data_IF_762780573272
#
_entry.id   IF_762780573272
#
_cell.length_a   1.000
_cell.length_b   1.000
_cell.length_c   1.000
_cell.angle_alpha   90.00
_cell.angle_beta   90.00
_cell.angle_gamma   90.00
#
_symmetry.space_group_name_H-M   'P 1'
#
loop_
_entity.id
_entity.type
_entity.pdbx_description
1 polymer ?
#
# COMPACT_ATOMS: atom_id res chain seq x y z
N UNK A 1 -13.95 29.53 3.56
CA UNK A 1 -13.10 29.00 3.12
C UNK A 1 -13.22 28.17 2.08
N UNK A 2 -13.42 27.85 1.08
CA UNK A 2 -13.78 26.61 0.72
C UNK A 2 -12.42 26.00 0.12
N UNK A 3 -11.79 25.14 0.53
CA UNK A 3 -10.82 24.31 0.35
C UNK A 3 -10.58 23.77 -1.38
N UNK A 4 -10.10 24.50 -2.15
CA UNK A 4 -10.00 23.57 -3.57
C UNK A 4 -9.86 22.34 -3.40
N UNK A 5 -10.99 21.79 -4.37
CA UNK A 5 -10.47 20.23 -4.24
C UNK A 5 -9.21 19.52 -4.48
N UNK A 6 -8.99 18.49 -3.96
CA UNK A 6 -7.48 18.01 -3.74
C UNK A 6 -7.34 17.32 -4.81
N UNK A 7 -6.29 17.56 -5.60
CA UNK A 7 -5.43 16.26 -6.42
C UNK A 7 -5.23 15.54 -5.72
N UNK A 8 -5.42 14.29 -5.53
CA UNK A 8 -4.72 13.36 -5.02
C UNK A 8 -4.05 12.31 -6.12
N UNK A 9 -2.68 11.98 -5.68
CA UNK A 9 -1.90 11.10 -6.30
C UNK A 9 -1.50 10.19 -5.52
N UNK A 10 -1.77 9.06 -5.84
CA UNK A 10 -1.62 7.50 -4.90
C UNK A 10 -0.13 7.05 -5.44
N UNK A 11 0.91 6.93 -4.80
CA UNK A 11 1.93 6.06 -4.85
C UNK A 11 1.95 4.77 -3.91
N UNK A 12 2.45 3.77 -4.85
CA UNK A 12 2.65 2.25 -4.29
C UNK A 12 3.97 2.01 -4.38
N UNK A 13 4.79 1.98 -3.13
CA UNK A 13 6.20 1.35 -3.20
C UNK A 13 6.19 0.03 -3.40
N UNK A 14 7.09 -0.39 -4.09
CA UNK A 14 7.09 -2.16 -4.12
C UNK A 14 8.85 -2.12 -4.22
N UNK A 15 9.23 -3.33 -3.18
CA UNK A 15 10.83 -3.28 -3.07
C UNK A 15 11.05 -4.65 -4.00
N UNK A 16 12.13 -4.66 -4.34
CA UNK A 16 12.50 -5.84 -4.97
C UNK A 16 11.83 -7.26 -4.67
N UNK A 17 11.74 -7.69 -5.45
CA UNK A 17 10.73 -9.35 -5.41
C UNK A 17 11.69 -10.25 -4.80
N UNK A 18 12.99 -10.44 -4.55
CA UNK A 18 14.10 -11.71 -4.63
C UNK A 18 14.23 -11.66 -3.01
N UNK A 19 14.07 -12.45 -2.72
CA UNK A 19 13.59 -13.21 -0.97
C UNK A 19 12.33 -12.43 -0.35
N UNK A 20 10.86 -11.82 -1.23
CA UNK A 20 9.93 -11.08 -0.72
C UNK A 20 8.89 -12.20 -0.33
N UNK A 21 8.90 -11.85 1.07
CA UNK A 21 7.67 -12.61 1.80
C UNK A 21 8.67 -13.97 2.23
N UNK A 22 9.06 -14.19 3.15
CA UNK A 22 10.37 -15.54 2.94
C UNK A 22 10.25 -16.14 4.35
N UNK A 23 9.03 -15.33 5.40
CA UNK A 23 8.22 -15.61 6.23
C UNK A 23 7.08 -16.70 5.75
N UNK A 24 6.84 -16.51 4.63
CA UNK A 24 5.75 -17.83 4.09
C UNK A 24 6.54 -19.12 3.32
N UNK A 25 8.25 -19.28 3.36
CA UNK A 25 8.20 -20.01 2.51
C UNK A 25 8.17 -21.64 3.22
N UNK A 26 7.65 -21.75 4.18
CA UNK A 26 6.88 -23.40 4.47
C UNK A 26 6.00 -23.36 4.00
N UNK A 27 4.76 -22.74 3.30
CA UNK A 27 4.17 -23.16 2.34
C UNK A 27 4.20 -22.71 0.72
N UNK A 28 4.67 -21.68 0.75
CA UNK A 28 5.40 -20.69 -1.19
C UNK A 28 6.77 -20.88 -1.66
N UNK A 29 6.95 -22.32 -2.48
CA UNK A 29 8.28 -21.50 -3.30
C UNK A 29 8.65 -20.28 -3.39
N UNK A 30 9.71 -20.04 -3.73
CA UNK A 30 10.46 -18.38 -4.50
C UNK A 30 9.51 -17.93 -5.27
N UNK A 31 9.40 -18.88 -6.47
CA UNK A 31 8.66 -18.31 -7.79
C UNK A 31 7.04 -17.95 -7.13
N UNK A 32 6.49 -18.98 -6.15
CA UNK A 32 5.25 -18.50 -5.46
C UNK A 32 5.01 -17.50 -4.80
N UNK A 33 5.97 -17.05 -3.92
CA UNK A 33 6.13 -15.52 -3.74
C UNK A 33 6.03 -14.59 -4.24
N UNK A 34 6.81 -14.62 -5.21
CA UNK A 34 7.58 -13.43 -6.09
C UNK A 34 5.55 -13.43 -6.79
N UNK A 35 4.81 -14.24 -7.78
CA UNK A 35 3.72 -14.23 -7.90
C UNK A 35 2.78 -13.89 -7.00
N UNK A 36 3.12 -14.54 -5.80
CA UNK A 36 1.89 -13.75 -5.02
C UNK A 36 2.00 -12.19 -4.58
N UNK A 37 3.10 -11.72 -4.27
CA UNK A 37 3.56 -10.45 -4.42
C UNK A 37 2.67 -9.47 -5.38
N UNK A 38 3.02 -10.06 -6.65
CA UNK A 38 2.39 -9.47 -7.95
C UNK A 38 0.92 -9.02 -8.03
N UNK A 39 -0.07 -10.40 -7.63
CA UNK A 39 -1.26 -10.75 -7.48
C UNK A 39 -1.79 -9.92 -6.15
N UNK A 40 -0.57 -9.56 -5.32
CA UNK A 40 -1.27 -8.74 -3.91
C UNK A 40 -1.68 -7.14 -4.55
N UNK A 41 0.01 -6.88 -5.53
CA UNK A 41 -0.02 -5.54 -5.66
C UNK A 41 -1.25 -5.20 -7.34
N UNK A 42 -1.17 -6.12 -7.88
CA UNK A 42 -2.59 -5.95 -9.20
C UNK A 42 -3.80 -5.54 -7.85
N UNK A 43 -4.41 -6.68 -6.83
CA UNK A 43 -5.80 -6.11 -6.29
C UNK A 43 -5.33 -4.71 -5.83
N UNK A 44 -4.82 -4.18 -5.38
CA UNK A 44 -4.34 -3.21 -4.41
C UNK A 44 -4.48 -1.43 -5.81
N UNK A 45 -3.37 -2.29 -6.87
CA UNK A 45 -3.72 -1.15 -8.20
C UNK A 45 -5.45 -1.19 -8.64
N UNK A 46 -5.75 -2.19 -8.38
CA UNK A 46 -7.50 -2.37 -8.96
C UNK A 46 -8.06 -1.50 -8.22
N UNK A 47 -7.92 -0.97 -6.78
CA UNK A 47 -8.85 -0.94 -6.04
C UNK A 47 -8.44 0.81 -5.72
N UNK A 48 -7.25 1.03 -6.11
CA UNK A 48 -6.59 2.79 -6.41
C UNK A 48 -7.07 3.03 -7.57
N UNK A 49 -7.17 2.29 -8.68
CA UNK A 49 -7.93 2.97 -9.81
C UNK A 49 -9.42 3.26 -9.99
N UNK A 50 -10.02 2.33 -9.10
CA UNK A 50 -11.63 2.35 -8.78
C UNK A 50 -11.99 3.42 -8.00
N UNK A 51 -11.28 4.01 -7.53
CA UNK A 51 -11.75 5.19 -6.31
C UNK A 51 -11.18 6.50 -7.41
N UNK A 52 -12.18 6.54 -7.85
CA UNK A 52 -12.66 8.40 -8.17
C UNK A 52 -11.91 9.62 -8.03
N UNK A 53 -11.90 9.46 -6.83
CA UNK A 53 -10.88 10.61 -6.59
C UNK A 53 -9.31 10.53 -6.21
N UNK A 54 -8.81 9.60 -6.76
CA UNK A 54 -7.17 9.67 -7.33
C UNK A 54 -7.38 9.46 -8.82
N UNK A 55 -6.46 10.49 -8.85
CA UNK A 55 -6.03 11.51 -10.14
C UNK A 55 -5.49 10.96 -11.02
N UNK A 56 -4.07 10.26 -10.14
CA UNK A 56 -2.76 9.33 -10.77
C UNK A 56 -2.18 8.22 -9.27
N UNK A 57 -1.87 7.49 -10.26
CA UNK A 57 -1.28 6.08 -9.46
C UNK A 57 0.23 6.40 -10.19
N UNK A 58 1.27 6.21 -9.14
CA UNK A 58 2.16 5.79 -9.17
C UNK A 58 3.19 4.45 -8.81
N UNK A 59 3.89 3.94 -9.24
CA UNK A 59 4.29 2.65 -8.88
C UNK A 59 6.23 3.22 -8.99
N UNK A 60 6.50 2.89 -7.63
CA UNK A 60 8.17 2.78 -7.47
C UNK A 60 8.91 1.66 -7.28
N UNK A 61 9.34 1.40 -8.13
CA UNK A 61 9.96 -0.07 -7.87
C UNK A 61 11.24 -0.33 -8.93
N UNK A 62 12.13 -1.03 -8.45
CA UNK A 62 13.43 -1.35 -9.70
C UNK A 62 13.28 -2.56 -10.01
N UNK A 63 12.30 -3.65 -9.96
CA UNK A 63 12.12 -4.91 -9.88
C UNK A 63 11.29 -4.82 -11.34
N UNK A 64 11.81 -5.36 -12.31
CA UNK A 64 11.09 -5.54 -13.17
C UNK A 64 10.14 -6.17 -13.79
N UNK A 65 9.94 -6.65 -12.77
CA UNK A 65 7.91 -7.94 -12.81
C UNK A 65 7.46 -6.87 -12.60
N UNK A 66 7.60 -5.68 -11.17
CA UNK A 66 6.65 -4.55 -11.04
C UNK A 66 6.01 -4.08 -12.02
N UNK A 67 7.67 -3.27 -12.71
CA UNK A 67 7.46 -2.14 -13.89
C UNK A 67 6.53 -2.70 -14.72
N UNK A 68 6.50 -3.66 -15.32
CA UNK A 68 5.63 -4.88 -16.17
C UNK A 68 3.71 -4.60 -15.91
N UNK A 69 3.37 -5.21 -14.78
CA UNK A 69 2.59 -4.98 -13.76
C UNK A 69 2.17 -3.60 -13.85
N UNK A 70 2.62 -2.79 -13.66
CA UNK A 70 2.30 -0.96 -13.44
C UNK A 70 1.73 -0.69 -14.98
N UNK A 71 2.85 -1.10 -16.02
CA UNK A 71 2.62 -0.64 -17.47
C UNK A 71 0.86 -1.03 -18.07
N UNK A 72 0.98 -2.82 -17.57
CA UNK A 72 -0.69 -3.32 -18.10
C UNK A 72 -1.79 -2.84 -17.21
N UNK A 73 -1.51 -1.86 -16.16
CA UNK A 73 -2.53 -1.45 -15.38
C UNK A 73 -2.19 0.13 -16.03
N UNK A 74 -1.65 0.82 -16.74
CA UNK A 74 -1.40 2.06 -17.40
C UNK A 74 -1.36 2.93 -16.32
N UNK A 75 -1.05 2.74 -15.69
CA UNK A 75 -0.28 3.41 -13.98
C UNK A 75 0.98 4.48 -14.51
N UNK A 76 1.61 5.13 -14.03
CA UNK A 76 2.97 5.64 -14.13
C UNK A 76 3.81 5.01 -13.33
N UNK A 77 4.77 4.71 -13.37
CA UNK A 77 6.01 3.82 -13.03
C UNK A 77 7.09 4.81 -12.54
N UNK A 78 7.36 5.22 -11.59
CA UNK A 78 9.56 5.40 -11.45
C UNK A 78 9.86 4.43 -11.15
N UNK A 79 11.51 4.17 -11.85
CA UNK A 79 12.08 3.06 -11.43
C UNK A 79 12.95 3.47 -10.17
N UNK A 80 13.09 2.93 -9.59
CA UNK A 80 13.87 3.55 -8.14
C UNK A 80 15.24 3.11 -8.21
N UNK A 81 15.98 4.39 -8.06
CA UNK A 81 17.33 4.59 -8.64
C UNK A 81 18.11 4.54 -7.44
N UNK A 82 17.49 4.70 -5.89
CA UNK A 82 18.55 5.19 -4.88
C UNK A 82 18.10 3.81 -3.99
N UNK A 83 18.75 3.48 -3.12
CA UNK A 83 18.35 2.18 -2.07
C UNK A 83 17.68 2.55 -1.22
N UNK A 84 16.77 2.47 -0.62
CA UNK A 84 15.95 2.68 0.20
C UNK A 84 14.68 3.02 0.26
N UNK A 85 13.46 2.74 0.90
CA UNK A 85 12.33 2.97 0.35
C UNK A 85 11.65 4.48 1.34
N UNK A 86 12.42 5.11 1.66
CA UNK A 86 12.33 6.71 2.27
C UNK A 86 12.48 7.34 1.31
N UNK A 87 13.59 7.16 0.71
CA UNK A 87 13.87 8.06 -0.44
C UNK A 87 13.44 7.73 -1.64
N UNK A 88 12.59 6.23 -1.88
CA UNK A 88 12.25 6.53 -3.34
C UNK A 88 10.59 7.01 -3.05
N UNK A 89 10.32 7.04 -1.79
CA UNK A 89 8.25 7.87 -1.74
C UNK A 89 9.10 8.88 -1.65
N UNK A 90 10.23 9.09 -1.08
CA UNK A 90 10.20 11.05 -1.19
C UNK A 90 10.89 11.50 -2.39
N UNK A 91 11.21 10.74 -3.62
CA UNK A 91 11.14 11.32 -5.24
C UNK A 91 9.95 11.28 -5.25
N UNK A 92 9.37 9.91 -5.46
CA UNK A 92 7.84 9.73 -5.96
C UNK A 92 7.10 11.39 -5.71
N UNK A 93 6.82 11.54 -4.43
CA UNK A 93 6.30 12.88 -3.77
C UNK A 93 6.72 14.25 -4.30
N UNK A 94 8.11 14.38 -4.80
CA UNK A 94 8.39 15.40 -5.14
C UNK A 94 8.43 15.40 -6.68
N UNK A 95 8.16 14.65 -7.39
CA UNK A 95 7.64 13.62 -9.01
C UNK A 95 5.97 14.10 -8.80
N UNK A 96 4.79 13.72 -7.98
CA UNK A 96 3.87 14.28 -7.73
C UNK A 96 3.57 15.57 -7.71
N UNK A 97 4.74 16.21 -6.74
CA UNK A 97 4.18 18.00 -6.71
C UNK A 97 4.72 18.37 -7.93
N UNK A 98 5.75 18.41 -8.82
CA UNK A 98 5.53 18.47 -9.59
C UNK A 98 4.74 18.59 -10.73
N UNK A 99 3.78 17.86 -10.87
CA UNK A 99 2.47 17.47 -11.40
C UNK A 99 1.33 17.90 -10.79
N UNK A 100 1.40 18.53 -10.13
CA UNK A 100 0.31 19.42 -9.66
C UNK A 100 -0.70 18.88 -8.42
N UNK A 101 0.32 17.72 -7.57
CA UNK A 101 -0.53 16.79 -6.84
C UNK A 101 -0.61 17.76 -6.08
N UNK A 102 -1.50 17.74 -5.06
CA UNK A 102 -2.27 18.52 -3.52
C UNK A 102 -2.45 17.77 -2.60
N UNK A 103 -2.40 16.80 -2.68
CA UNK A 103 -2.43 15.63 -1.48
C UNK A 103 -1.75 14.10 -2.27
N UNK A 104 -1.17 13.51 -1.53
CA UNK A 104 -0.44 12.16 -2.18
C UNK A 104 -1.08 11.00 -0.47
N UNK A 105 -1.30 9.65 -1.43
CA UNK A 105 -1.39 8.89 -0.57
C UNK A 105 -0.40 7.54 -0.84
N UNK A 106 0.05 7.17 0.23
CA UNK A 106 1.04 6.14 -0.21
C UNK A 106 0.62 5.03 1.01
N UNK A 107 -0.06 3.95 0.12
CA UNK A 107 -0.16 2.75 0.20
C UNK A 107 0.88 1.74 0.09
N UNK A 108 1.78 0.47 0.53
CA UNK A 108 2.15 -0.59 0.51
C UNK A 108 1.07 -1.67 -0.82
N UNK A 109 2.21 -2.30 -1.38
CA UNK A 109 1.71 -3.47 -2.32
C UNK A 109 0.48 -4.77 -1.65
N UNK A 110 1.34 -4.90 -0.32
CA UNK A 110 1.12 -6.11 0.62
C UNK A 110 -0.70 -6.05 1.55
N UNK A 111 -1.49 -5.19 0.65
CA UNK A 111 -2.48 -5.21 1.77
C UNK A 111 -3.87 -5.26 0.81
N UNK A 112 -3.95 -6.03 0.23
CA UNK A 112 -4.89 -6.96 -1.04
C UNK A 112 -6.07 -6.62 -0.31
N UNK A 113 -6.56 -6.32 0.71
CA UNK A 113 -7.88 -6.27 1.28
C UNK A 113 -8.23 -4.50 1.22
N UNK A 114 -7.32 -3.92 1.32
CA UNK A 114 -7.84 -2.28 0.94
C UNK A 114 -9.27 -2.42 -0.14
N UNK A 115 -10.27 -1.44 0.36
CA UNK A 115 -10.89 -1.51 -0.95
C UNK A 115 -11.50 0.29 -1.32
N UNK A 116 -12.07 0.56 -2.03
CA UNK A 116 -12.55 1.84 -2.86
C UNK A 116 -13.42 2.86 -1.98
N UNK A 117 -13.84 2.14 -0.59
CA UNK A 117 -14.79 3.09 0.43
C UNK A 117 -13.64 3.06 1.55
N UNK A 118 -12.73 1.82 1.86
CA UNK A 118 -11.22 2.80 2.60
C UNK A 118 -10.83 3.64 2.26
N UNK A 119 -10.41 3.89 1.14
CA UNK A 119 -9.98 5.18 0.20
C UNK A 119 -10.06 6.20 0.48
N UNK A 120 -11.83 6.23 -0.20
CA UNK A 120 -12.85 7.18 0.06
C UNK A 120 -12.62 8.04 1.53
N UNK A 121 -12.80 7.27 2.71
CA UNK A 121 -12.82 7.80 3.86
C UNK A 121 -11.61 8.36 4.39
N UNK A 122 -10.50 7.57 3.85
CA UNK A 122 -9.29 8.10 3.81
C UNK A 122 -9.32 9.78 3.16
N UNK A 123 -9.83 10.17 2.09
CA UNK A 123 -9.62 11.11 1.25
C UNK A 123 -10.49 11.94 1.75
N UNK A 124 -11.56 11.74 2.72
CA UNK A 124 -12.44 12.42 3.21
C UNK A 124 -11.78 13.13 4.41
N UNK A 125 -11.15 12.52 5.40
CA UNK A 125 -10.35 12.95 6.40
C UNK A 125 -9.44 13.83 6.02
N UNK A 126 -8.35 13.30 4.78
CA UNK A 126 -7.55 14.56 4.45
C UNK A 126 -7.85 16.02 3.76
N UNK A 127 -9.65 16.03 3.83
CA UNK A 127 -10.16 17.78 3.65
C UNK A 127 -10.02 18.75 5.12
N UNK A 128 -9.93 17.33 6.53
CA UNK A 128 -9.60 18.36 7.45
C UNK A 128 -8.87 18.05 8.35
N UNK A 129 -7.27 17.57 7.87
CA UNK A 129 -6.15 16.92 8.63
C UNK A 129 -4.95 17.00 7.59
N UNK A 130 -3.76 17.48 7.92
CA UNK A 130 -2.93 17.46 6.99
C UNK A 130 -2.35 16.08 6.89
N UNK A 131 -2.33 15.18 7.87
CA UNK A 131 -1.88 13.66 7.70
C UNK A 131 -2.85 13.28 8.42
N UNK A 132 -3.78 12.04 7.72
CA UNK A 132 -4.12 10.91 7.96
C UNK A 132 -3.24 9.85 8.33
N UNK A 133 -3.32 8.63 9.28
CA UNK A 133 -2.25 7.02 9.00
C UNK A 133 -3.14 6.39 9.54
N UNK A 134 -2.94 5.31 9.05
CA UNK A 134 -3.37 3.99 9.37
C UNK A 134 -1.93 3.15 9.81
N UNK A 135 -2.39 2.73 10.76
CA UNK A 135 -1.15 1.68 11.31
C UNK A 135 -1.26 0.60 10.59
N UNK A 136 0.03 -0.53 10.64
CA UNK A 136 -0.36 -2.00 10.37
C UNK A 136 -0.86 -2.91 11.73
N UNK A 137 -1.12 -3.94 11.51
CA UNK A 137 -1.93 -4.86 12.95
C UNK A 137 -0.68 -4.71 14.28
N UNK A 138 -0.17 -4.81 14.29
CA UNK A 138 1.26 -4.89 15.17
C UNK A 138 1.39 -3.22 16.06
N UNK A 139 0.53 -2.48 15.20
CA UNK A 139 0.37 -0.86 15.52
C UNK A 139 2.11 -0.36 15.66
N UNK A 140 2.97 -1.11 14.83
CA UNK A 140 4.30 -0.68 14.47
C UNK A 140 4.98 -0.02 13.08
N UNK A 141 4.26 -0.97 12.06
CA UNK A 141 3.75 -0.24 11.05
C UNK A 141 3.35 0.65 10.70
N UNK A 142 3.45 1.55 9.08
CA UNK A 142 2.44 2.20 8.60
C UNK A 142 1.78 1.71 7.51
N UNK A 143 0.50 1.22 7.03
CA UNK A 143 0.12 0.86 6.03
C UNK A 143 -0.37 1.68 5.32
N UNK A 144 -0.65 2.93 5.34
CA UNK A 144 -1.92 4.06 4.76
C UNK A 144 -1.33 5.28 5.26
N UNK A 145 -0.92 5.97 4.13
CA UNK A 145 -0.34 7.35 5.06
C UNK A 145 -0.64 8.69 3.51
N UNK A 146 -1.75 9.70 4.17
CA UNK A 146 -2.21 10.33 3.23
C UNK A 146 -1.53 12.02 3.58
N UNK A 147 -1.22 12.67 3.05
CA UNK A 147 -0.29 13.89 3.42
C UNK A 147 -0.91 15.23 2.19
N UNK A 148 -1.45 16.22 3.35
CA UNK A 148 -1.84 17.35 2.27
C UNK A 148 -1.54 18.43 3.19
N UNK A 149 -0.76 19.60 2.38
CA UNK A 149 0.12 19.20 1.46
C UNK A 149 1.04 18.20 1.02
N UNK A 150 1.41 17.28 0.29
CA UNK A 150 2.35 16.14 -0.07
C UNK A 150 3.52 16.10 0.88
N UNK A 151 4.16 17.52 0.90
CA UNK A 151 5.59 17.29 1.87
C UNK A 151 4.92 18.29 3.40
N UNK A 152 3.60 17.81 3.48
CA UNK A 152 3.21 17.76 5.10
C UNK A 152 4.25 17.36 5.91
N UNK A 153 4.49 16.40 6.10
CA UNK A 153 5.29 15.53 6.99
C UNK A 153 6.67 14.39 6.16
N UNK A 154 8.02 14.55 6.51
CA UNK A 154 8.75 13.23 5.84
C UNK A 154 8.44 11.93 6.20
N UNK A 155 8.75 11.13 5.07
CA UNK A 155 8.54 9.44 5.46
C UNK A 155 9.47 9.07 6.07
N UNK A 156 8.74 7.89 7.00
CA UNK A 156 9.96 7.34 8.52
C UNK A 156 9.63 5.60 8.21
N UNK A 157 9.22 5.10 6.63
CA UNK A 157 9.07 3.55 6.78
C UNK A 157 10.38 2.96 7.06
N UNK A 158 10.05 1.57 7.69
CA UNK A 158 11.02 0.90 8.60
C UNK A 158 10.21 0.63 9.98
N UNK A 159 11.42 0.31 10.91
CA UNK A 159 10.71 -0.18 12.01
C UNK A 159 10.02 1.03 12.43
N UNK A 160 9.41 0.74 13.55
CA UNK A 160 8.46 1.65 14.39
C UNK A 160 8.07 3.22 13.79
N UNK A 161 7.88 2.67 12.14
CA UNK A 161 7.46 4.18 11.32
C UNK A 161 5.79 4.94 11.45
N UNK A 162 5.04 4.25 12.27
CA UNK A 162 4.12 4.81 12.72
C UNK A 162 3.99 5.73 14.02
N UNK A 163 5.14 5.20 14.48
CA UNK A 163 5.55 6.36 16.12
C UNK A 163 6.16 7.36 15.49
N UNK A 164 7.57 7.06 14.25
CA UNK A 164 7.80 8.18 14.28
C UNK A 164 7.53 9.57 13.09
N UNK A 165 6.51 8.73 12.01
CA UNK A 165 5.46 9.70 11.61
C UNK A 165 4.48 10.54 12.28
N UNK A 166 4.10 10.15 13.65
CA UNK A 166 3.26 10.60 14.52
C UNK A 166 4.31 11.84 15.53
N UNK A 167 5.31 11.56 16.05
CA UNK A 167 6.24 12.32 16.74
C UNK A 167 6.67 13.15 15.85
N UNK A 168 7.26 13.17 14.56
CA UNK A 168 7.23 14.33 13.53
C UNK A 168 6.12 15.31 13.72
N UNK A 169 5.18 14.66 13.25
CA UNK A 169 3.72 15.54 13.20
C UNK A 169 3.28 16.22 13.82
N UNK A 170 3.37 15.73 14.89
CA UNK A 170 3.59 16.93 16.50
C UNK A 170 4.65 17.29 16.96
N UNK A 171 5.60 17.46 15.97
CA UNK A 171 6.75 18.21 16.57
C UNK A 171 6.75 19.62 15.68
N UNK A 172 6.00 19.28 14.20
CA UNK A 172 6.13 19.96 13.71
C UNK A 172 4.67 20.92 13.98
N UNK A 173 3.39 20.23 14.45
CA UNK A 173 2.44 21.25 14.68
C UNK A 173 1.70 20.94 13.72
N UNK A 174 1.26 19.41 13.03
CA UNK A 174 0.03 19.60 11.90
C UNK A 174 -0.38 18.61 12.31
N UNK A 175 -1.79 19.38 11.72
CA UNK A 175 -3.02 18.32 12.19
C UNK A 175 -3.15 17.08 11.80
N UNK A 176 -3.39 16.13 12.49
CA UNK A 176 -3.29 14.85 12.33
C UNK A 176 -4.01 13.84 12.82
N UNK A 177 -4.52 12.57 12.19
CA UNK A 177 -5.80 11.72 12.29
C UNK A 177 -5.34 10.27 11.83
N UNK A 178 -4.96 9.63 13.21
CA UNK A 178 -4.80 8.34 13.57
C UNK A 178 -5.81 7.16 13.78
N UNK A 179 -6.29 6.60 13.00
CA UNK A 179 -6.94 5.22 12.21
C UNK A 179 -6.60 3.90 12.27
N UNK A 180 -7.74 2.99 12.31
CA UNK A 180 -7.52 2.17 12.34
C UNK A 180 -8.22 1.16 11.40
N UNK A 181 -8.26 0.01 10.43
CA UNK A 181 -8.86 -0.69 9.89
C UNK A 181 -8.62 -1.84 9.28
N UNK A 182 -9.17 -3.28 9.94
CA UNK A 182 -8.95 -4.50 9.72
C UNK A 182 -8.33 -4.49 8.18
N UNK A 183 -9.39 -3.98 7.40
CA UNK A 183 -8.16 -4.44 5.92
C UNK A 183 -7.17 -3.62 5.37
N UNK A 184 -6.86 -2.49 6.00
CA UNK A 184 -5.45 -1.95 6.25
C UNK A 184 -4.31 -2.30 7.15
N UNK A 185 -4.97 -2.75 7.84
CA UNK A 185 -4.14 -3.13 9.03
C UNK A 185 -3.47 -4.53 8.73
N UNK A 186 -4.32 -5.38 7.58
CA UNK A 186 -3.14 -6.38 7.56
C UNK A 186 -2.36 -6.34 6.38
N UNK A 187 -1.19 -6.45 6.26
CA UNK A 187 -0.32 -6.29 5.48
C UNK A 187 0.09 -7.73 5.53
N UNK A 188 0.36 -8.42 4.04
CA UNK A 188 0.32 -9.84 4.65
C UNK A 188 2.00 -10.28 4.32
N UNK A 189 2.53 -11.18 5.44
CA UNK A 189 3.86 -11.66 5.57
C UNK A 189 4.26 -12.44 6.09
N UNK A 190 3.14 -12.81 7.03
CA UNK A 190 3.12 -14.26 7.86
C UNK A 190 2.10 -15.24 7.40
N UNK A 191 2.41 -16.74 7.76
CA UNK A 191 1.57 -17.79 7.31
C UNK A 191 -0.15 -17.60 8.20
N UNK A 192 -0.08 -16.66 9.25
CA UNK A 192 -1.15 -16.80 9.96
C UNK A 192 -1.70 -15.25 9.08
N UNK A 193 -1.38 -14.10 9.20
CA UNK A 193 -1.61 -13.02 7.89
C UNK A 193 -2.15 -13.98 6.76
N UNK A 194 -1.75 -14.91 6.07
CA UNK A 194 -2.42 -15.50 5.00
C UNK A 194 -3.98 -15.92 5.37
N UNK A 195 -3.80 -16.95 6.57
CA UNK A 195 -4.66 -17.20 6.53
C UNK A 195 -5.86 -16.49 7.36
N UNK A 196 -5.86 -15.17 7.37
CA UNK A 196 -6.64 -14.16 8.10
C UNK A 196 -7.46 -13.39 6.56
N UNK A 197 -6.51 -13.44 5.44
CA UNK A 197 -6.69 -13.33 4.00
C UNK A 197 -7.62 -14.06 3.70
N UNK A 198 -7.35 -15.41 3.45
CA UNK A 198 -8.27 -16.32 3.15
C UNK A 198 -9.40 -16.33 3.73
N UNK A 199 -9.45 -16.24 4.80
CA UNK A 199 -11.20 -16.37 5.85
C UNK A 199 -11.88 -14.86 5.63
N UNK A 200 -10.99 -13.86 4.99
CA UNK A 200 -11.87 -12.56 4.71
C UNK A 200 -12.30 -12.74 3.42
N UNK A 201 -12.73 -14.16 2.83
CA UNK A 201 -13.69 -14.27 1.87
C UNK A 201 -13.36 -13.68 0.44
N UNK A 202 -12.15 -13.31 0.07
CA UNK A 202 -11.43 -12.20 -1.12
C UNK A 202 -11.41 -13.17 -2.02
N UNK A 203 -12.27 -14.02 -2.33
CA UNK A 203 -12.47 -14.45 -3.60
C UNK A 203 -11.96 -14.26 -5.01
N UNK A 204 -12.67 -12.81 -5.18
CA UNK A 204 -12.50 -12.11 -6.10
C UNK A 204 -11.13 -11.44 -6.71
N UNK A 205 -10.06 -11.29 -5.37
CA UNK A 205 -8.85 -10.99 -5.51
C UNK A 205 -8.42 -11.47 -6.38
N UNK A 206 -6.66 -11.15 -6.91
CA UNK A 206 -6.19 -12.16 -7.96
C UNK A 206 -5.40 -12.87 -6.61
N UNK A 207 -4.92 -12.20 -5.67
CA UNK A 207 -4.16 -12.69 -5.01
C UNK A 207 -4.52 -13.95 -4.38
N UNK A 208 -5.67 -14.37 -4.18
CA UNK A 208 -6.68 -15.12 -3.50
C UNK A 208 -7.03 -16.43 -4.63
N UNK A 209 -7.39 -16.28 -5.93
CA UNK A 209 -7.14 -16.67 -6.91
C UNK A 209 -5.75 -17.62 -7.57
N UNK A 210 -4.65 -16.86 -7.02
CA UNK A 210 -3.33 -17.57 -7.33
C UNK A 210 -3.33 -18.67 -5.99
N UNK A 211 -3.65 -18.73 -4.53
CA UNK A 211 -3.79 -19.50 -3.58
C UNK A 211 -4.25 -20.62 -4.04
N UNK A 212 -5.52 -20.36 -4.55
CA UNK A 212 -6.29 -21.72 -4.76
C UNK A 212 -5.97 -22.62 -5.72
N UNK A 213 -5.64 -21.68 -6.92
CA UNK A 213 -4.90 -22.48 -8.19
C UNK A 213 -3.39 -23.40 -7.90
N UNK A 214 -2.84 -22.79 -6.79
CA UNK A 214 -1.28 -23.61 -6.62
C UNK A 214 -1.96 -24.33 -5.52
N UNK A 215 -2.81 -24.94 -5.01
CA UNK A 215 -3.38 -26.01 -4.10
C UNK A 215 -2.94 -25.40 -2.59
N UNK A 216 -2.35 -24.01 -2.27
CA UNK A 216 -2.30 -23.72 -1.07
C UNK A 216 -3.07 -23.81 0.06
N UNK A 217 -4.34 -23.27 -0.92
CA UNK A 217 -5.76 -23.25 0.22
C UNK A 217 -5.56 -24.34 0.78
N UNK A 218 -5.68 -25.70 0.30
CA UNK A 218 -5.35 -26.97 0.57
C UNK A 218 -4.21 -27.36 1.78
N UNK A 219 -3.45 -26.58 1.58
CA UNK A 219 -2.10 -26.92 2.22
C UNK A 219 -2.37 -26.20 3.87
N UNK A 220 -3.05 -24.64 4.07
CA UNK A 220 -3.82 -24.27 4.95
C UNK A 220 -4.91 -24.60 5.48
N UNK A 221 -5.32 -26.04 5.36
CA UNK A 221 -6.54 -26.65 5.79
C UNK A 221 -7.79 -26.09 5.64
N UNK A 222 -7.93 -25.41 4.24
CA UNK A 222 -9.06 -24.19 4.15
C UNK A 222 -9.39 -24.75 2.45
N UNK A 223 -10.76 -26.18 3.13
CA UNK A 223 -11.40 -26.49 2.23
C UNK A 223 -12.20 -25.68 1.16
N UNK A 224 -12.52 -25.71 0.13
CA UNK A 224 -13.57 -24.76 -0.05
C UNK A 224 -15.20 -25.72 0.09
N UNK A 225 -16.17 -24.97 0.89
CA UNK A 225 -17.25 -26.17 1.04
C UNK A 225 -18.63 -25.66 -0.01
#
# INVERSE_FOLDING_TARGET
MTRNPMTVFAIVPVKGLDNAKSRLSSLLTDDERKQFCLKMLEDVLRTVKSTRRIHQTVVVSRDPAVLRIAEAFGVVYLKEEKTGLNEAVSEAIGWCVERGATSVIVLPADIPLVTPTDLNRILALGEKASMVIFSSRSGKGTNALLLTPPNANPTFYGPNSFQKHIQEALKRKISLRKLRSPRIALDIDTVEDLKEFVSANAKESSAYKLLDKTGILNKLGIRDS
#
